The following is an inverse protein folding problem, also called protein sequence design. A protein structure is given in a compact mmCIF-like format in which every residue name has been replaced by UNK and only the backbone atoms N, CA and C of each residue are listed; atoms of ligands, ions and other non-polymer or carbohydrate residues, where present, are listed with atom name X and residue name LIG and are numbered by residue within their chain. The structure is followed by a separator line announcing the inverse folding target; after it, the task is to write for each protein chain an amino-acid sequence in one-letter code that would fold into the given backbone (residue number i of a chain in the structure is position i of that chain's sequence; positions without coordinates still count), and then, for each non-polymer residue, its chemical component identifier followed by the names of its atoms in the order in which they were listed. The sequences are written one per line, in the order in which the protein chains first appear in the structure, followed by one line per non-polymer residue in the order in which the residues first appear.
data_IF_922726429105
#
_entry.id   IF_922726429105
#
_cell.length_a   1.000
_cell.length_b   1.000
_cell.length_c   1.000
_cell.angle_alpha   90.00
_cell.angle_beta   90.00
_cell.angle_gamma   90.00
#
_symmetry.space_group_name_H-M   'P 1'
#
loop_
_entity.id
_entity.type
_entity.pdbx_description
1 polymer ?
#
# COMPACT_ATOMS: atom_id res chain seq x y z
N UNK A 1 -21.01 -8.21 -2.64
CA UNK A 1 -21.26 -7.33 -3.65
C UNK A 1 -22.68 -6.10 -2.86
N UNK A 2 -22.26 -5.56 -2.34
CA UNK A 2 -23.25 -4.29 -1.56
C UNK A 2 -22.60 -3.25 -1.69
N UNK A 3 -21.07 -3.62 -1.75
CA UNK A 3 -20.01 -2.22 -1.48
C UNK A 3 -19.95 -1.41 -2.49
N UNK A 4 -20.28 -1.93 -3.75
CA UNK A 4 -20.15 -1.15 -4.79
C UNK A 4 -21.36 0.13 -5.27
N UNK A 5 -22.19 0.24 -4.48
CA UNK A 5 -23.53 0.25 -4.58
C UNK A 5 -23.55 2.08 -3.79
N UNK A 6 -22.77 1.66 -2.80
CA UNK A 6 -22.61 2.86 -1.69
C UNK A 6 -21.48 3.66 -2.16
N UNK A 7 -20.23 3.61 -2.89
CA UNK A 7 -19.56 4.05 -3.18
C UNK A 7 -19.87 5.24 -4.22
N UNK A 8 -20.66 4.53 -5.47
CA UNK A 8 -21.40 5.32 -6.74
C UNK A 8 -21.77 6.45 -6.05
N UNK A 9 -22.55 6.79 -4.41
CA UNK A 9 -22.33 7.96 -3.98
C UNK A 9 -22.42 9.09 -2.95
N UNK A 10 -20.71 8.37 -3.17
CA UNK A 10 -19.73 9.23 -2.02
C UNK A 10 -18.91 10.71 -2.94
N UNK A 11 -19.00 9.98 -4.50
CA UNK A 11 -17.79 10.12 -5.26
C UNK A 11 -18.71 11.90 -5.87
N UNK A 12 -20.12 11.89 -6.08
CA UNK A 12 -20.71 12.56 -6.71
C UNK A 12 -20.87 13.94 -5.63
N UNK A 13 -20.95 13.44 -4.31
CA UNK A 13 -21.40 14.15 -3.36
C UNK A 13 -20.21 15.03 -2.80
N UNK A 14 -19.06 14.86 -3.02
CA UNK A 14 -17.53 15.63 -2.74
C UNK A 14 -17.49 16.53 -4.56
N UNK A 15 -18.15 16.16 -5.32
CA UNK A 15 -18.07 16.94 -6.22
C UNK A 15 -18.43 17.99 -6.23
N UNK A 16 -19.93 18.19 -5.69
CA UNK A 16 -21.03 18.76 -5.97
C UNK A 16 -21.21 19.62 -4.29
N UNK A 17 -20.37 19.71 -3.67
CA UNK A 17 -20.46 20.25 -2.50
C UNK A 17 -19.21 21.38 -2.81
N UNK A 18 -18.19 21.29 -3.31
CA UNK A 18 -17.88 22.68 -3.83
C UNK A 18 -18.11 23.30 -4.75
N UNK A 19 -19.39 23.52 -5.25
CA UNK A 19 -19.68 24.39 -6.46
C UNK A 19 -21.08 25.78 -5.90
N UNK A 20 -21.23 25.02 -4.60
CA UNK A 20 -22.84 25.87 -3.57
C UNK A 20 -22.38 26.61 -3.19
N UNK A 21 -21.16 26.97 -2.57
CA UNK A 21 -20.50 28.35 -1.98
C UNK A 21 -20.34 29.20 -2.49
N UNK A 22 -20.41 29.94 -3.34
CA UNK A 22 -19.28 31.39 -3.76
C UNK A 22 -20.61 32.65 -4.02
N UNK A 23 -21.17 33.37 -2.55
CA UNK A 23 -21.35 34.20 -2.54
C UNK A 23 -20.39 35.52 -2.26
N UNK A 24 -20.32 36.30 -3.46
CA UNK A 24 -19.24 37.75 -4.06
C UNK A 24 -19.87 38.78 -2.91
N UNK A 25 -19.35 39.02 -1.95
CA UNK A 25 -19.56 40.49 -1.41
C UNK A 25 -18.17 40.45 -0.67
N UNK A 26 -17.94 41.32 -0.40
CA UNK A 26 -17.57 42.25 0.75
C UNK A 26 -15.46 41.72 0.32
N UNK A 27 -14.49 41.94 -0.15
CA UNK A 27 -13.04 42.65 -0.25
C UNK A 27 -12.93 44.47 0.14
N UNK A 28 -12.94 44.01 1.57
CA UNK A 28 -12.50 45.10 2.43
C UNK A 28 -11.16 45.86 1.28
N UNK A 29 -11.34 47.25 0.53
CA UNK A 29 -10.28 47.99 0.10
C UNK A 29 -9.49 48.18 0.94
N UNK A 30 -7.94 47.36 1.16
CA UNK A 30 -7.12 48.55 2.20
C UNK A 30 -6.30 49.13 1.19
N UNK A 31 -6.64 50.58 1.26
CA UNK A 31 -5.55 51.04 1.12
C UNK A 31 -4.43 51.82 2.12
N UNK A 32 -2.60 51.71 1.75
CA UNK A 32 -2.16 52.79 2.27
C UNK A 32 -0.88 52.74 1.06
N UNK A 33 -0.49 54.21 0.19
CA UNK A 33 0.30 53.51 -0.84
C UNK A 33 1.53 53.48 0.15
N UNK A 34 2.83 52.51 -0.54
CA UNK A 34 3.97 52.36 0.08
C UNK A 34 4.90 53.05 -0.44
N UNK A 35 5.85 53.67 0.41
CA UNK A 35 7.11 54.39 -0.17
C UNK A 35 7.59 53.48 -1.17
N UNK A 36 8.36 53.99 -2.72
CA UNK A 36 8.70 53.26 -3.87
C UNK A 36 10.00 52.56 -3.19
N UNK A 37 10.15 51.05 -3.44
CA UNK A 37 11.36 50.38 -2.47
C UNK A 37 12.33 50.53 -3.71
N UNK A 38 13.63 50.56 -2.90
CA UNK A 38 15.24 50.19 -3.59
C UNK A 38 14.91 49.04 -4.61
N UNK A 39 15.30 49.30 -5.99
CA UNK A 39 15.72 48.29 -6.95
C UNK A 39 15.57 47.18 -5.96
N UNK A 40 13.80 46.24 -6.30
CA UNK A 40 13.74 45.01 -5.29
C UNK A 40 14.24 44.22 -6.64
N UNK A 41 14.62 43.12 -6.02
CA UNK A 41 14.29 41.86 -6.81
C UNK A 41 12.99 41.80 -7.42
N UNK A 42 12.68 41.38 -8.21
CA UNK A 42 11.51 40.95 -9.08
C UNK A 42 10.74 40.08 -8.25
N UNK A 43 11.57 39.01 -7.55
CA UNK A 43 10.59 38.16 -6.75
C UNK A 43 10.00 38.62 -5.38
N UNK A 44 10.75 39.33 -4.74
CA UNK A 44 10.39 40.08 -3.87
C UNK A 44 8.99 41.03 -4.00
N UNK A 45 9.29 41.53 -5.13
CA UNK A 45 7.53 42.07 -5.60
C UNK A 45 6.68 41.27 -5.83
N UNK A 46 6.83 40.44 -6.61
CA UNK A 46 6.05 39.03 -6.76
C UNK A 46 5.62 38.78 -5.82
N UNK A 47 6.25 38.36 -4.38
CA UNK A 47 5.62 37.51 -3.54
C UNK A 47 5.27 39.17 -2.12
N UNK A 48 5.42 40.01 -2.51
CA UNK A 48 4.81 41.09 -1.94
C UNK A 48 3.50 41.40 -2.04
N UNK A 49 2.96 41.13 -3.31
CA UNK A 49 1.54 41.65 -3.97
C UNK A 49 0.83 40.61 -3.78
N UNK A 50 1.55 39.16 -3.24
CA UNK A 50 0.14 38.45 -2.89
C UNK A 50 0.11 38.09 -1.84
N UNK A 51 -1.49 38.47 -1.38
CA UNK A 51 -2.12 38.75 -0.29
C UNK A 51 -1.90 37.79 0.75
N UNK A 52 -1.54 36.81 0.22
CA UNK A 52 -0.63 35.45 1.49
C UNK A 52 0.37 34.79 0.52
N UNK A 53 1.19 34.30 1.69
CA UNK A 53 2.05 32.73 1.09
C UNK A 53 1.59 31.47 1.20
N UNK A 54 1.81 30.78 -0.39
CA UNK A 54 0.92 29.73 -0.28
C UNK A 54 1.84 28.83 0.57
N UNK A 55 1.17 27.45 0.69
CA UNK A 55 1.34 26.49 1.46
C UNK A 55 1.24 27.08 3.25
N UNK A 56 0.74 28.43 3.26
CA UNK A 56 0.56 28.75 4.83
C UNK A 56 -0.74 29.59 4.85
N UNK A 57 -1.07 29.31 6.52
CA UNK A 57 -2.18 30.08 6.94
C UNK A 57 -2.35 31.12 6.28
N UNK A 58 -4.04 31.56 5.59
CA UNK A 58 -4.54 32.69 5.21
C UNK A 58 -4.82 33.67 6.49
N UNK A 59 -4.28 34.78 6.16
CA UNK A 59 -5.05 35.68 7.53
C UNK A 59 -6.43 35.99 6.92
N UNK A 60 -6.94 36.81 8.30
CA UNK A 60 -8.81 37.06 8.25
C UNK A 60 -8.91 37.92 7.04
N UNK A 61 -9.42 38.09 6.27
CA UNK A 61 -9.89 38.85 5.40
C UNK A 61 -8.78 39.51 4.24
N UNK A 62 -7.98 38.25 4.13
CA UNK A 62 -7.47 38.77 2.69
C UNK A 62 -7.49 37.42 1.62
N UNK A 63 -8.31 36.82 1.89
CA UNK A 63 -9.47 36.17 0.75
C UNK A 63 -11.00 36.02 0.84
N UNK A 64 -11.56 35.99 0.25
CA UNK A 64 -13.38 35.76 0.37
C UNK A 64 -13.10 34.33 1.16
N UNK A 65 -14.21 33.93 1.94
CA UNK A 65 -14.42 32.51 2.92
C UNK A 65 -14.63 31.47 2.20
N UNK A 66 -14.73 31.67 0.75
CA UNK A 66 -14.64 30.19 -0.31
C UNK A 66 -14.56 30.93 -1.14
N UNK A 67 -13.21 31.68 -1.62
CA UNK A 67 -12.42 31.49 -2.77
C UNK A 67 -11.16 30.12 -2.74
N UNK A 68 -11.63 29.40 -4.15
CA UNK A 68 -10.47 28.53 -4.40
C UNK A 68 -9.20 29.21 -5.10
N UNK A 69 -8.67 29.50 -3.82
CA UNK A 69 -7.16 30.28 -4.50
C UNK A 69 -6.10 28.78 -4.42
N UNK A 70 -5.16 29.21 -4.97
CA UNK A 70 -3.84 28.24 -5.47
C UNK A 70 -3.21 27.82 -4.31
N UNK A 71 -2.72 26.84 -3.70
CA UNK A 71 -2.60 26.39 -2.91
C UNK A 71 -1.25 25.67 -2.83
N UNK A 72 -0.01 24.91 -3.72
CA UNK A 72 1.00 24.85 -4.04
C UNK A 72 1.88 25.64 -3.36
N UNK A 73 3.22 24.71 -3.58
CA UNK A 73 4.15 25.63 -3.23
C UNK A 73 4.62 26.13 -4.22
N UNK A 74 5.28 27.92 -4.22
CA UNK A 74 5.28 28.39 -5.30
C UNK A 74 6.79 29.29 -5.07
N UNK A 75 7.66 28.91 -6.02
CA UNK A 75 9.01 29.29 -5.90
C UNK A 75 9.25 30.24 -6.75
N UNK A 76 9.95 31.57 -6.28
CA UNK A 76 10.52 32.29 -6.93
C UNK A 76 11.81 32.62 -8.14
N UNK A 77 11.59 32.81 -9.50
CA UNK A 77 12.57 32.26 -10.29
C UNK A 77 13.50 31.12 -10.21
N UNK A 78 12.42 29.90 -9.79
CA UNK A 78 13.15 28.30 -9.62
C UNK A 78 12.59 27.80 -10.95
N UNK A 79 12.87 26.51 -10.84
CA UNK A 79 12.15 25.88 -12.20
C UNK A 79 10.93 25.36 -11.84
N UNK A 80 9.88 25.36 -10.55
CA UNK A 80 9.05 25.27 -10.39
C UNK A 80 8.79 23.82 -10.20
N UNK A 81 10.03 22.93 -10.34
CA UNK A 81 10.58 20.97 -9.91
C UNK A 81 10.82 21.01 -8.66
N UNK A 82 10.78 19.87 -8.14
CA UNK A 82 9.99 19.62 -6.71
C UNK A 82 10.80 18.03 -6.95
N UNK A 83 11.57 17.79 -5.57
CA UNK A 83 12.25 15.89 -5.80
C UNK A 83 11.87 15.37 -4.43
N UNK A 84 11.50 14.34 -4.14
CA UNK A 84 11.16 13.75 -2.76
C UNK A 84 12.15 12.69 -2.26
N UNK A 85 12.58 12.68 -1.53
CA UNK A 85 13.27 10.86 -0.98
C UNK A 85 12.50 10.42 0.30
N UNK A 86 12.12 9.42 0.18
CA UNK A 86 11.56 8.96 1.78
C UNK A 86 12.35 7.51 2.08
N UNK A 87 12.26 7.66 3.51
CA UNK A 87 12.84 6.05 3.88
C UNK A 87 11.19 5.23 4.47
N UNK A 88 11.28 4.18 4.26
CA UNK A 88 10.34 3.35 4.87
C UNK A 88 10.75 2.41 5.28
N UNK A 89 9.54 1.86 6.53
CA UNK A 89 10.34 0.78 7.47
C UNK A 89 8.39 0.47 7.74
N UNK A 90 8.68 -0.74 6.88
CA UNK A 90 7.09 -1.20 6.35
C UNK A 90 7.06 -2.68 6.88
N UNK A 91 5.67 -3.18 7.38
CA UNK A 91 5.61 -4.40 7.60
C UNK A 91 4.77 -5.08 6.39
N UNK A 92 4.78 -6.40 6.18
CA UNK A 92 3.99 -6.96 5.20
C UNK A 92 2.63 -8.03 6.10
N UNK A 93 1.59 -7.97 5.87
CA UNK A 93 0.44 -9.10 6.01
C UNK A 93 0.23 -9.54 4.78
N UNK A 94 0.15 -10.73 4.46
CA UNK A 94 -0.40 -11.79 3.62
C UNK A 94 -1.39 -12.86 4.15
N UNK A 95 -2.79 -12.37 3.92
CA UNK A 95 -3.68 -13.24 4.40
C UNK A 95 -3.32 -15.09 3.38
N UNK A 96 -3.42 -15.89 4.23
CA UNK A 96 -3.44 -17.10 3.99
C UNK A 96 -1.97 -17.86 3.44
N UNK A 97 -1.02 -17.26 4.12
CA UNK A 97 0.42 -17.52 4.57
C UNK A 97 0.85 -17.90 5.71
N UNK A 98 -0.11 -18.84 6.38
CA UNK A 98 0.09 -19.88 7.38
C UNK A 98 1.04 -20.90 7.33
N UNK A 99 2.12 -21.21 7.94
CA UNK A 99 2.70 -22.41 7.74
C UNK A 99 1.64 -23.33 7.69
N UNK A 100 0.71 -23.72 8.86
CA UNK A 100 -0.22 -24.68 8.94
C UNK A 100 -1.29 -24.39 10.37
N UNK A 101 -1.18 -24.97 10.89
CA UNK A 101 -2.44 -25.36 12.29
C UNK A 101 -1.88 -27.02 13.40
N UNK A 102 -1.65 -26.74 14.34
CA UNK A 102 -1.16 -27.36 15.32
C UNK A 102 -2.23 -27.93 15.95
N UNK A 103 -2.80 -29.02 16.40
CA UNK A 103 -3.67 -29.74 17.19
C UNK A 103 -3.12 -30.19 18.39
N UNK A 104 -3.14 -29.36 19.16
CA UNK A 104 -2.62 -29.16 20.84
C UNK A 104 -4.13 -30.42 21.74
N UNK A 105 -3.29 -31.56 22.14
CA UNK A 105 -3.92 -32.91 22.26
C UNK A 105 -4.47 -32.30 23.96
N UNK A 106 -5.63 -32.28 23.94
CA UNK A 106 -6.60 -32.52 24.90
C UNK A 106 -6.43 -33.92 25.70
N UNK A 107 -6.16 -34.80 26.99
CA UNK A 107 -6.60 -35.84 27.31
C UNK A 107 -8.37 -36.05 27.16
N UNK A 108 -8.14 -37.63 27.07
CA UNK A 108 -9.08 -37.99 25.91
C UNK A 108 -10.52 -37.65 26.98
N UNK A 109 -10.52 -37.48 28.00
CA UNK A 109 -11.53 -37.10 28.71
C UNK A 109 -12.07 -35.43 28.83
N UNK A 110 -11.53 -34.61 27.97
CA UNK A 110 -12.06 -33.48 27.47
C UNK A 110 -11.89 -32.81 26.57
N UNK A 111 -13.34 -32.51 25.97
CA UNK A 111 -13.90 -32.45 24.97
C UNK A 111 -13.11 -31.11 24.34
N UNK A 112 -12.24 -30.32 24.48
CA UNK A 112 -11.89 -29.25 23.81
C UNK A 112 -10.65 -29.52 23.03
N UNK A 113 -10.92 -29.32 21.61
CA UNK A 113 -9.78 -29.31 20.70
C UNK A 113 -9.23 -27.69 20.78
N UNK A 114 -7.84 -27.73 21.16
CA UNK A 114 -7.42 -26.60 21.11
C UNK A 114 -6.17 -26.45 19.79
N UNK A 115 -6.63 -25.85 18.75
CA UNK A 115 -5.82 -25.48 17.41
C UNK A 115 -5.03 -24.16 17.86
N UNK A 116 -4.09 -23.99 17.45
CA UNK A 116 -3.05 -23.04 17.07
C UNK A 116 -2.72 -23.28 15.71
N UNK A 117 -2.93 -21.42 15.32
CA UNK A 117 -2.50 -21.42 14.26
C UNK A 117 -0.69 -20.78 13.98
N UNK A 118 -0.24 -21.29 13.27
CA UNK A 118 1.73 -20.86 12.92
C UNK A 118 1.54 -20.02 11.78
N UNK A 119 1.14 -18.73 12.63
CA UNK A 119 2.20 -17.54 11.15
C UNK A 119 2.99 -16.98 11.22
N UNK A 120 3.57 -16.25 10.41
CA UNK A 120 4.72 -15.86 9.96
C UNK A 120 5.08 -14.74 11.08
N UNK A 121 6.37 -14.89 11.61
CA UNK A 121 6.77 -13.17 12.44
C UNK A 121 6.40 -11.77 11.63
N UNK A 122 5.59 -11.24 12.73
CA UNK A 122 5.32 -9.80 12.19
C UNK A 122 6.83 -9.03 12.45
N UNK A 123 7.33 -8.88 11.75
CA UNK A 123 9.08 -7.96 11.47
C UNK A 123 8.94 -6.50 10.17
N UNK A 124 8.81 -5.44 10.69
CA UNK A 124 9.05 -4.29 9.77
C UNK A 124 10.53 -4.54 9.03
N UNK A 125 10.34 -3.84 7.65
CA UNK A 125 11.80 -3.82 6.47
C UNK A 125 11.58 -2.33 5.48
N UNK A 126 13.14 -2.09 6.11
CA UNK A 126 13.29 -1.10 5.25
C UNK A 126 13.43 -1.13 3.64
N UNK A 127 12.68 0.08 3.35
CA UNK A 127 12.46 0.31 2.01
C UNK A 127 12.80 1.71 1.43
N UNK A 128 12.66 2.34 0.09
CA UNK A 128 12.69 3.95 0.14
C UNK A 128 11.63 3.74 -1.31
N UNK A 129 11.65 5.02 -1.11
CA UNK A 129 10.94 5.89 -1.96
C UNK A 129 11.62 7.09 -2.78
N UNK A 130 11.03 7.64 -4.30
CA UNK A 130 12.08 8.59 -4.90
C UNK A 130 10.79 9.16 -5.45
N UNK A 131 10.72 10.47 -5.89
CA UNK A 131 9.96 10.95 -6.57
C UNK A 131 10.23 12.45 -7.28
N UNK A 132 9.72 12.26 -8.44
CA UNK A 132 10.13 13.74 -9.07
C UNK A 132 8.85 14.21 -9.24
N UNK A 133 8.24 16.06 -8.97
CA UNK A 133 7.66 16.47 -9.49
C UNK A 133 7.62 17.96 -10.37
N UNK A 134 6.64 18.54 -11.20
CA UNK A 134 6.56 19.88 -11.27
C UNK A 134 5.73 20.58 -11.46
N UNK A 135 5.81 22.15 -11.35
CA UNK A 135 4.50 22.80 -11.91
C UNK A 135 3.80 23.28 -12.97
N UNK A 136 2.90 23.43 -13.27
CA UNK A 136 2.62 24.14 -14.66
C UNK A 136 1.60 25.44 -14.08
N UNK A 137 2.56 26.51 -15.06
CA UNK A 137 2.04 27.97 -14.79
C UNK A 137 0.38 28.14 -15.20
N UNK A 138 -0.06 26.90 -16.58
CA UNK A 138 -1.86 26.73 -16.68
C UNK A 138 -2.31 26.27 -15.30
N UNK A 139 -3.26 27.19 -14.83
CA UNK A 139 -4.60 26.49 -13.91
C UNK A 139 -3.90 25.89 -12.42
N UNK A 140 -2.24 26.11 -12.35
CA UNK A 140 -1.63 25.57 -11.05
C UNK A 140 -1.86 24.16 -10.87
N UNK A 141 -1.85 23.01 -11.76
CA UNK A 141 -1.59 21.95 -12.36
C UNK A 141 -0.31 21.22 -12.10
N UNK A 142 -0.35 19.97 -11.23
CA UNK A 142 1.43 19.26 -10.93
C UNK A 142 1.33 18.31 -11.75
N UNK A 143 2.62 18.02 -11.59
CA UNK A 143 2.60 16.28 -12.08
C UNK A 143 3.63 15.86 -11.54
N UNK A 144 3.40 14.52 -10.82
CA UNK A 144 4.62 13.79 -9.95
C UNK A 144 4.48 12.44 -10.40
N UNK A 145 5.39 11.78 -10.30
CA UNK A 145 6.22 10.60 -10.16
C UNK A 145 6.20 9.93 -9.32
N UNK A 146 6.82 8.87 -8.62
CA UNK A 146 6.99 8.27 -7.56
C UNK A 146 7.52 6.74 -7.83
N UNK A 147 8.69 6.33 -7.46
CA UNK A 147 8.91 4.60 -7.37
C UNK A 147 9.14 4.20 -5.90
N UNK A 148 8.51 3.47 -5.68
CA UNK A 148 8.58 3.03 -4.56
C UNK A 148 9.02 1.71 -4.57
N UNK A 149 10.04 1.21 -3.87
CA UNK A 149 10.76 -0.35 -3.59
C UNK A 149 11.39 -0.93 -2.03
N UNK A 150 10.69 -2.10 -1.76
CA UNK A 150 10.77 -3.10 -0.98
C UNK A 150 10.99 -4.26 -1.02
N UNK A 151 11.60 -4.74 -0.20
CA UNK A 151 12.20 -6.38 -0.55
C UNK A 151 12.21 -6.87 0.72
N UNK A 152 11.81 -7.90 1.23
CA UNK A 152 11.27 -8.50 2.18
C UNK A 152 11.99 -10.21 2.66
N UNK A 153 12.03 -10.38 3.76
CA UNK A 153 12.65 -11.78 3.66
C UNK A 153 12.45 -12.26 5.19
N UNK A 154 11.24 -13.35 5.23
CA UNK A 154 11.05 -13.60 6.75
C UNK A 154 10.99 -15.32 6.96
N UNK A 155 11.69 -15.72 8.01
CA UNK A 155 11.42 -16.91 8.23
C UNK A 155 10.43 -17.35 9.72
N UNK A 156 10.31 -18.49 9.92
CA UNK A 156 9.12 -18.69 11.05
C UNK A 156 9.50 -20.19 11.14
N UNK A 157 10.16 -20.55 12.35
CA UNK A 157 10.36 -22.17 13.08
C UNK A 157 9.52 -22.86 13.85
N UNK A 158 9.06 -23.67 13.80
CA UNK A 158 7.92 -23.75 14.37
C UNK A 158 8.49 -25.48 15.20
N UNK A 159 8.55 -25.56 16.50
CA UNK A 159 9.29 -27.26 17.06
C UNK A 159 7.90 -27.95 17.59
N UNK A 160 6.95 -28.96 17.33
CA UNK A 160 6.05 -29.76 17.99
C UNK A 160 6.64 -30.14 18.87
N UNK A 161 5.94 -30.17 20.36
CA UNK A 161 6.22 -30.82 21.31
C UNK A 161 6.12 -31.94 20.98
N UNK A 162 7.36 -32.82 21.43
CA UNK A 162 7.64 -34.41 21.49
C UNK A 162 6.58 -35.49 22.55
N UNK A 163 5.71 -34.66 23.32
CA UNK A 163 5.81 -35.07 24.77
C UNK A 163 3.89 -36.04 24.32
N UNK A 164 3.65 -35.70 23.56
CA UNK A 164 2.03 -35.97 23.27
C UNK A 164 2.04 -36.89 22.20
N UNK A 165 1.76 -38.44 21.68
CA UNK A 165 1.35 -38.66 20.59
C UNK A 165 -0.06 -38.66 19.68
N UNK A 166 -0.72 -37.94 20.18
CA UNK A 166 -1.81 -36.92 20.15
C UNK A 166 -2.01 -35.83 19.11
N UNK A 167 -0.71 -34.80 19.12
CA UNK A 167 -0.44 -33.36 18.26
C UNK A 167 -0.79 -34.18 17.48
N UNK A 168 -0.50 -33.18 16.50
CA UNK A 168 -0.87 -33.22 14.93
C UNK A 168 -0.83 -31.73 14.06
N UNK A 169 -0.07 -31.60 13.15
CA UNK A 169 0.12 -30.88 11.96
C UNK A 169 -0.33 -30.63 10.75
N UNK A 170 -1.49 -29.73 10.45
CA UNK A 170 -2.60 -29.97 9.30
C UNK A 170 -1.58 -28.76 8.45
N UNK A 171 -1.38 -28.65 7.38
CA UNK A 171 -1.17 -27.44 6.05
C UNK A 171 -1.87 -27.67 5.24
N UNK A 172 -2.21 -26.71 4.35
CA UNK A 172 -2.49 -26.86 3.28
C UNK A 172 -1.82 -26.43 1.93
N UNK A 173 -0.62 -26.63 2.51
CA UNK A 173 0.36 -26.18 1.36
C UNK A 173 0.93 -27.99 0.80
N UNK A 174 0.90 -28.95 0.76
CA UNK A 174 0.90 -30.23 0.55
C UNK A 174 -0.29 -31.35 0.11
N UNK A 175 -0.04 -32.36 -0.61
CA UNK A 175 -0.90 -32.59 -1.22
C UNK A 175 -0.70 -34.38 -1.97
N UNK A 176 -0.71 -35.62 -0.79
CA UNK A 176 -0.33 -36.51 -1.51
C UNK A 176 -1.87 -37.67 -1.74
N UNK A 177 -1.30 -38.76 -2.96
CA UNK A 177 -2.58 -39.71 -3.26
C UNK A 177 -3.07 -40.05 -2.42
N UNK A 178 -4.21 -40.23 -1.75
CA UNK A 178 -4.91 -40.82 -0.53
C UNK A 178 -6.33 -40.37 -0.63
N UNK A 179 -7.21 -40.54 0.21
CA UNK A 179 -8.91 -40.25 0.06
C UNK A 179 -9.50 -39.32 1.14
N UNK A 180 -8.41 -38.66 1.85
CA UNK A 180 -8.48 -37.88 2.98
C UNK A 180 -7.83 -36.13 2.70
N UNK A 181 -8.48 -35.13 2.54
CA UNK A 181 -8.18 -34.21 1.92
C UNK A 181 -7.20 -33.23 3.12
N UNK A 182 -7.06 -33.40 4.12
CA UNK A 182 -6.26 -32.14 5.10
C UNK A 182 -5.38 -33.94 5.83
N UNK A 183 -3.85 -33.30 5.11
CA UNK A 183 -2.78 -34.13 5.81
C UNK A 183 -2.70 -33.31 7.30
N UNK A 184 -2.44 -34.54 7.95
CA UNK A 184 -2.77 -33.70 9.42
C UNK A 184 -1.08 -35.18 9.69
N UNK A 185 0.01 -34.42 10.00
CA UNK A 185 1.09 -35.42 10.10
C UNK A 185 1.71 -35.18 11.77
N UNK A 186 1.30 -36.26 12.33
CA UNK A 186 1.60 -37.23 13.32
C UNK A 186 3.37 -37.36 13.38
N UNK A 187 4.20 -36.95 14.59
CA UNK A 187 5.05 -37.64 14.68
C UNK A 187 6.35 -36.52 13.65
N UNK A 188 6.22 -35.59 13.58
CA UNK A 188 6.90 -34.35 12.62
C UNK A 188 8.48 -34.69 13.47
N UNK A 189 9.72 -35.01 12.96
CA UNK A 189 10.76 -34.76 13.97
C UNK A 189 11.48 -33.61 13.49
N UNK A 190 12.02 -32.79 14.51
CA UNK A 190 12.42 -31.34 14.08
C UNK A 190 11.47 -30.69 13.77
N UNK A 191 12.11 -29.09 13.04
CA UNK A 191 11.33 -27.74 12.90
C UNK A 191 10.64 -28.34 11.89
N UNK A 192 9.66 -27.44 12.06
CA UNK A 192 8.62 -26.90 10.77
C UNK A 192 9.26 -25.52 10.42
N UNK A 193 9.82 -25.20 9.21
CA UNK A 193 10.62 -24.11 8.66
C UNK A 193 9.76 -23.57 7.57
N UNK A 194 8.84 -22.29 7.56
CA UNK A 194 8.56 -21.33 7.06
C UNK A 194 9.64 -20.15 6.08
N UNK A 195 9.83 -20.08 4.94
CA UNK A 195 10.52 -18.85 4.53
C UNK A 195 9.43 -18.05 3.52
N UNK A 196 9.54 -17.08 3.86
CA UNK A 196 8.66 -16.24 2.75
C UNK A 196 9.73 -14.34 2.26
N UNK A 197 9.82 -14.76 0.70
CA UNK A 197 10.36 -13.58 0.41
C UNK A 197 9.58 -12.69 -0.68
N UNK A 198 9.55 -11.69 -0.27
CA UNK A 198 8.39 -10.74 -1.26
C UNK A 198 9.12 -9.69 -1.67
N UNK A 199 9.69 -9.26 -2.80
CA UNK A 199 10.16 -8.30 -3.73
C UNK A 199 8.75 -7.45 -3.69
N UNK A 200 9.08 -5.88 -3.64
CA UNK A 200 7.63 -5.16 -4.28
C UNK A 200 8.31 -4.04 -5.02
N UNK A 201 7.71 -3.70 -6.18
CA UNK A 201 8.08 -2.57 -7.11
C UNK A 201 7.22 -2.12 -7.28
N UNK A 202 6.98 -0.66 -7.08
CA UNK A 202 5.52 0.36 -7.59
C UNK A 202 5.84 1.55 -8.47
N UNK A 203 5.16 2.02 -9.34
CA UNK A 203 5.78 3.40 -9.90
C UNK A 203 3.68 4.01 -9.70
N UNK A 204 4.17 5.10 -9.34
CA UNK A 204 2.77 6.33 -9.22
C UNK A 204 2.75 7.35 -10.24
N UNK A 205 1.99 7.77 -11.29
CA UNK A 205 2.26 9.13 -11.82
C UNK A 205 0.80 9.61 -11.53
N UNK A 206 0.99 10.72 -10.97
CA UNK A 206 -0.08 12.01 -10.84
C UNK A 206 -0.10 13.43 -11.39
N UNK A 207 -1.41 13.59 -11.97
CA UNK A 207 -1.45 14.83 -12.30
C UNK A 207 -3.05 15.48 -11.63
N UNK A 208 -2.82 16.70 -10.48
CA UNK A 208 -3.39 17.16 -9.58
C UNK A 208 -3.61 18.46 -9.39
N UNK A 209 -4.19 19.06 -8.30
CA UNK A 209 -3.74 20.65 -8.09
C UNK A 209 -4.46 21.04 -7.05
N UNK A 210 -3.76 21.49 -6.51
CA UNK A 210 -3.76 22.09 -5.06
C UNK A 210 -4.34 23.33 -4.71
N UNK A 211 -5.71 23.30 -3.74
CA UNK A 211 -6.40 24.56 -3.42
C UNK A 211 -6.74 24.95 -1.87
N UNK A 212 -6.84 26.03 -1.66
CA UNK A 212 -7.52 26.11 -0.64
C UNK A 212 -9.30 25.70 -0.14
N UNK A 213 -9.06 25.15 0.70
CA UNK A 213 -10.53 24.63 1.36
C UNK A 213 -10.98 25.68 2.62
N UNK A 214 -11.18 27.11 2.61
CA UNK A 214 -10.99 27.67 3.73
C UNK A 214 -9.28 28.42 3.89
N UNK A 215 -9.25 28.78 5.03
CA UNK A 215 -8.27 29.29 5.75
C UNK A 215 -6.92 28.42 6.23
N UNK A 216 -7.14 27.30 6.58
CA UNK A 216 -6.32 26.54 6.94
C UNK A 216 -6.45 24.83 6.73
N UNK A 217 -7.10 24.47 5.19
CA UNK A 217 -7.12 23.24 4.79
C UNK A 217 -6.49 23.59 3.49
N UNK A 218 -5.78 22.68 2.60
CA UNK A 218 -5.61 22.37 1.69
C UNK A 218 -6.22 20.97 0.67
N UNK A 219 -7.06 21.45 -0.09
CA UNK A 219 -7.30 19.96 -0.76
C UNK A 219 -6.16 19.93 -1.58
N UNK A 220 -5.60 18.66 -2.45
CA UNK A 220 -5.50 18.34 -3.94
C UNK A 220 -5.89 16.69 -4.29
N UNK A 221 -6.96 17.06 -5.15
CA UNK A 221 -7.56 16.10 -5.70
C UNK A 221 -6.55 15.50 -6.53
N UNK A 222 -6.37 14.83 -7.49
CA UNK A 222 -5.32 13.42 -8.15
C UNK A 222 -6.53 13.20 -9.18
N UNK A 223 -5.56 12.40 -10.03
CA UNK A 223 -6.17 11.66 -11.71
C UNK A 223 -4.75 11.33 -11.52
N UNK A 224 -4.69 9.63 -11.50
CA UNK A 224 -3.18 8.66 -12.06
C UNK A 224 -3.31 7.72 -12.73
N UNK A 225 -2.12 7.46 -13.00
CA UNK A 225 -1.91 5.58 -13.16
C UNK A 225 -1.07 5.14 -11.72
N UNK A 226 -1.12 4.11 -12.25
CA UNK A 226 -0.11 3.38 -11.03
C UNK A 226 -0.11 1.71 -11.69
N UNK A 227 1.64 1.57 -11.62
CA UNK A 227 1.31 -0.24 -11.86
C UNK A 227 2.44 -0.67 -10.65
N UNK A 228 2.57 -1.69 -10.27
CA UNK A 228 3.27 -2.53 -9.62
C UNK A 228 3.55 -3.47 -9.81
N UNK A 229 4.72 -4.40 -9.25
CA UNK A 229 5.62 -5.69 -9.41
C UNK A 229 5.44 -6.36 -7.77
N UNK A 230 4.97 -7.38 -8.20
CA UNK A 230 4.61 -8.15 -7.08
C UNK A 230 5.37 -9.85 -7.33
N UNK A 231 6.80 -10.07 -6.60
CA UNK A 231 7.53 -11.22 -6.60
C UNK A 231 7.39 -12.04 -5.46
N UNK A 232 6.87 -13.02 -5.01
CA UNK A 232 6.47 -13.68 -3.90
C UNK A 232 7.42 -15.25 -4.06
N UNK A 233 8.20 -15.81 -3.33
CA UNK A 233 8.27 -16.86 -3.00
C UNK A 233 7.96 -17.61 -1.47
N UNK A 234 7.32 -18.60 -1.14
CA UNK A 234 7.17 -19.38 -0.18
C UNK A 234 7.80 -20.71 -0.16
N UNK A 235 8.93 -20.87 0.65
CA UNK A 235 9.23 -22.10 1.23
C UNK A 235 8.58 -22.52 2.28
N UNK A 236 8.19 -23.97 2.57
CA UNK A 236 8.11 -24.94 3.69
C UNK A 236 8.83 -26.02 3.91
N UNK A 237 9.12 -26.41 4.87
CA UNK A 237 10.35 -27.47 5.12
C UNK A 237 10.33 -27.91 6.60
N UNK A 238 10.06 -29.45 6.65
CA UNK A 238 10.17 -29.99 7.77
C UNK A 238 10.40 -31.64 7.38
N UNK A 239 10.49 -32.19 8.46
CA UNK A 239 10.60 -33.73 8.78
C UNK A 239 9.45 -34.30 9.05
N UNK A 240 9.02 -35.70 8.46
CA UNK A 240 7.77 -36.29 8.72
C UNK A 240 8.35 -37.91 8.64
N UNK A 241 8.47 -38.65 9.57
CA UNK A 241 9.00 -39.90 9.60
C UNK A 241 10.17 -40.31 8.95
N UNK A 242 11.29 -39.39 9.96
CA UNK A 242 12.69 -39.41 9.01
C UNK A 242 12.73 -39.20 7.13
N UNK A 243 11.47 -38.66 6.70
CA UNK A 243 11.15 -38.56 5.33
C UNK A 243 11.26 -36.71 4.98
N UNK A 244 11.94 -36.09 4.55
CA UNK A 244 12.12 -34.81 4.03
C UNK A 244 10.89 -34.00 3.29
N UNK A 245 9.91 -33.04 3.60
CA UNK A 245 8.87 -32.77 3.16
C UNK A 245 9.29 -31.15 2.96
N UNK A 246 9.70 -30.77 1.35
CA UNK A 246 10.12 -28.99 1.00
C UNK A 246 8.65 -28.66 -0.09
N UNK A 247 8.11 -27.58 -0.06
CA UNK A 247 7.71 -27.20 -0.92
C UNK A 247 8.00 -25.78 -1.35
N UNK A 248 8.56 -25.52 -2.48
CA UNK A 248 8.11 -24.10 -3.07
C UNK A 248 7.46 -23.21 -3.57
N UNK A 249 6.96 -22.95 -3.74
CA UNK A 249 5.85 -21.77 -4.58
C UNK A 249 5.82 -20.54 -4.53
N UNK A 250 5.81 -20.02 -6.14
CA UNK A 250 6.35 -18.44 -6.39
C UNK A 250 5.17 -18.42 -7.21
N UNK A 251 4.91 -16.79 -6.78
CA UNK A 251 3.88 -16.25 -7.33
C UNK A 251 4.37 -14.79 -7.74
N UNK A 252 4.37 -14.64 -9.28
CA UNK A 252 4.76 -13.60 -9.79
C UNK A 252 3.11 -12.64 -9.90
N UNK A 253 3.52 -11.29 -9.86
CA UNK A 253 2.15 -10.43 -9.83
C UNK A 253 2.50 -9.35 -10.65
N UNK A 254 1.75 -8.75 -12.03
CA UNK A 254 2.35 -7.09 -12.14
C UNK A 254 0.37 -6.71 -12.44
N UNK A 255 -0.08 -5.44 -11.84
CA UNK A 255 -0.93 -4.36 -12.43
C UNK A 255 -0.80 -3.22 -12.63
N UNK A 256 -1.56 -3.31 -13.24
CA UNK A 256 -1.38 -1.06 -13.96
C UNK A 256 -2.58 -0.67 -13.81
N UNK A 257 -2.48 0.49 -13.53
CA UNK A 257 -4.52 0.74 -13.72
C UNK A 257 -4.30 2.51 -13.40
N UNK A 258 -5.50 2.99 -12.82
CA UNK A 258 -5.82 4.30 -12.97
C UNK A 258 -6.07 4.43 -11.39
N UNK A 259 -5.33 5.63 -10.80
CA UNK A 259 -5.53 6.03 -9.69
C UNK A 259 -6.24 7.22 -9.15
N UNK A 260 -7.33 7.62 -9.10
CA UNK A 260 -8.02 8.40 -8.55
C UNK A 260 -7.44 8.67 -6.44
N UNK A 261 -6.93 10.14 -6.08
CA UNK A 261 -6.89 10.59 -5.47
C UNK A 261 -7.30 11.52 -4.39
N UNK A 262 -6.95 11.85 -3.85
CA UNK A 262 -7.26 13.31 -2.59
C UNK A 262 -6.17 12.99 -1.34
N UNK A 263 -5.00 14.47 -1.53
CA UNK A 263 -4.38 14.64 -0.53
C UNK A 263 -5.24 16.13 0.30
N UNK A 264 -4.75 16.06 1.65
CA UNK A 264 -5.44 17.01 2.63
C UNK A 264 -5.04 17.04 3.11
N UNK A 265 -4.50 18.87 3.53
CA UNK A 265 -2.98 19.50 4.49
C UNK A 265 -3.97 20.28 5.73
N UNK A 266 -3.96 20.25 6.73
CA UNK A 266 -4.26 20.95 7.52
C UNK A 266 -3.64 21.90 8.11
N UNK A 267 -3.24 23.02 8.06
CA UNK A 267 -2.20 24.29 8.39
C UNK A 267 -2.42 24.87 9.81
N UNK A 268 -1.57 24.36 10.80
CA UNK A 268 -1.91 24.82 12.11
C UNK A 268 -0.90 26.03 12.52
N UNK A 269 0.21 26.03 12.46
CA UNK A 269 1.23 27.49 13.07
C UNK A 269 2.81 26.72 12.85
N UNK A 270 3.11 27.86 11.92
CA UNK A 270 4.69 28.39 11.59
C UNK A 270 5.28 26.68 10.83
N UNK A 271 4.51 26.60 9.53
CA UNK A 271 4.96 25.55 8.51
C UNK A 271 4.27 24.08 9.05
N UNK A 272 3.92 23.89 10.54
CA UNK A 272 3.35 22.97 10.93
C UNK A 272 2.05 22.56 10.36
N UNK A 273 2.12 21.59 9.85
CA UNK A 273 0.66 20.87 9.63
C UNK A 273 0.39 19.14 9.64
N UNK A 274 -1.03 18.73 9.95
CA UNK A 274 -1.01 17.31 9.78
C UNK A 274 -1.46 17.15 8.14
N UNK A 275 -1.23 16.08 7.48
CA UNK A 275 -1.61 16.02 6.08
C UNK A 275 -2.01 14.03 6.54
N UNK A 276 -2.96 13.79 5.16
CA UNK A 276 -3.66 12.72 5.15
C UNK A 276 -3.77 12.34 2.97
N UNK A 277 -3.12 11.28 2.69
CA UNK A 277 -3.39 10.95 1.25
C UNK A 277 -4.12 9.37 1.35
N UNK A 278 -5.40 9.76 0.59
CA UNK A 278 -5.92 8.33 0.17
C UNK A 278 -6.13 8.74 -1.83
N UNK A 279 -5.73 6.88 -1.47
CA UNK A 279 -6.12 6.87 -3.00
C UNK A 279 -7.08 5.23 -3.47
N UNK A 280 -7.31 5.14 -4.47
CA UNK A 280 -8.07 4.07 -4.71
C UNK A 280 -7.35 3.84 -5.52
N UNK A 281 -6.99 2.46 -6.23
CA UNK A 281 -6.40 2.21 -7.50
C UNK A 281 -7.34 1.06 -8.28
N UNK A 282 -7.87 1.13 -9.77
CA UNK A 282 -8.34 0.30 -10.08
C UNK A 282 -7.76 -0.08 -11.24
N UNK A 283 -7.07 -1.50 -11.10
CA UNK A 283 -6.07 -2.02 -11.93
C UNK A 283 -6.32 -3.67 -12.46
N UNK A 284 -6.14 -3.16 -13.85
CA UNK A 284 -5.70 -4.74 -14.68
C UNK A 284 -4.77 -5.71 -14.00
N UNK A 285 -4.46 -6.73 -13.68
CA UNK A 285 -3.88 -7.52 -12.80
C UNK A 285 -3.77 -8.93 -13.43
N UNK A 286 -2.46 -9.68 -13.98
CA UNK A 286 -2.05 -10.70 -14.36
C UNK A 286 -1.31 -11.37 -12.66
N UNK A 287 -1.81 -12.67 -12.65
CA UNK A 287 -1.08 -13.58 -11.34
C UNK A 287 -0.82 -14.48 -12.19
N UNK A 288 0.89 -14.84 -11.84
CA UNK A 288 1.61 -16.03 -12.05
C UNK A 288 1.80 -16.93 -10.45
N UNK A 289 1.02 -17.96 -10.98
CA UNK A 289 1.81 -19.04 -9.67
C UNK A 289 2.23 -20.21 -10.24
N UNK A 290 3.79 -21.06 -9.69
CA UNK A 290 4.39 -21.94 -10.53
C UNK A 290 5.30 -22.86 -8.86
N UNK A 291 5.49 -23.90 -8.61
CA UNK A 291 6.38 -24.17 -7.41
C UNK A 291 6.43 -25.77 -7.82
N UNK A 292 7.41 -26.07 -6.90
CA UNK A 292 8.11 -27.58 -6.93
C UNK A 292 8.02 -28.12 -5.67
N UNK A 293 8.05 -28.94 -5.10
CA UNK A 293 8.54 -30.08 -3.86
C UNK A 293 8.73 -31.22 -3.99
N UNK A 294 9.43 -31.57 -2.40
CA UNK A 294 9.90 -33.13 -2.45
C UNK A 294 8.63 -33.36 -1.45
N UNK A 295 8.04 -35.14 -1.81
CA UNK A 295 7.09 -35.77 -0.90
C UNK A 295 7.81 -36.98 -0.98
N UNK A 296 8.46 -37.17 0.06
CA UNK A 296 9.11 -38.85 0.62
C UNK A 296 9.91 -38.56 -0.12
N UNK A 297 10.19 -39.26 -1.39
CA UNK A 297 11.17 -39.36 -2.35
C UNK A 297 10.89 -38.85 -3.83
N UNK A 298 9.56 -38.52 -3.88
CA UNK A 298 8.87 -37.85 -4.94
C UNK A 298 8.41 -36.95 -5.25
N UNK A 299 9.31 -36.11 -6.40
CA UNK A 299 9.32 -34.78 -6.62
C UNK A 299 7.76 -34.67 -7.63
N UNK A 300 7.55 -33.69 -6.80
CA UNK A 300 6.14 -32.89 -8.26
C UNK A 300 6.43 -31.94 -8.37
N UNK A 301 5.81 -31.13 -9.38
CA UNK A 301 5.78 -29.65 -9.64
C UNK A 301 4.25 -29.45 -9.97
N UNK A 302 3.63 -28.39 -8.94
CA UNK A 302 2.90 -27.41 -9.17
C UNK A 302 1.79 -27.06 -10.71
N UNK A 303 1.14 -27.44 -11.27
CA UNK A 303 0.58 -26.92 -12.45
C UNK A 303 0.68 -25.12 -12.21
N UNK A 304 1.41 -25.30 -13.55
CA UNK A 304 1.71 -23.59 -13.84
C UNK A 304 0.34 -23.29 -13.54
N UNK A 305 -0.29 -22.26 -12.84
CA UNK A 305 -1.20 -21.44 -13.28
C UNK A 305 -0.94 -19.79 -13.65
N UNK A 306 -1.72 -19.30 -14.56
CA UNK A 306 -1.99 -17.99 -14.70
C UNK A 306 -3.38 -17.23 -14.98
N UNK A 307 -3.59 -16.00 -13.99
CA UNK A 307 -5.13 -15.76 -14.12
C UNK A 307 -4.97 -13.81 -14.60
N UNK A 308 -5.89 -13.81 -15.49
CA UNK A 308 -6.08 -12.03 -15.11
C UNK A 308 -7.58 -11.79 -14.43
N UNK A 309 -7.28 -10.52 -13.55
CA UNK A 309 -8.04 -10.07 -12.91
C UNK A 309 -7.97 -8.62 -13.10
N UNK A 310 -9.54 -7.84 -12.62
CA UNK A 310 -9.67 -6.29 -12.40
C UNK A 310 -9.26 -6.79 -10.83
N UNK A 311 -8.44 -5.76 -10.36
CA UNK A 311 -7.77 -5.66 -8.71
C UNK A 311 -8.70 -4.22 -8.26
N UNK A 312 -8.77 -3.86 -6.85
CA UNK A 312 -8.30 -2.65 -6.07
C UNK A 312 -7.15 -2.70 -5.60
N UNK A 313 -6.95 -1.16 -5.30
CA UNK A 313 -5.48 -1.42 -3.84
C UNK A 313 -6.63 -0.29 -3.09
N UNK A 314 -6.15 -0.16 -2.03
CA UNK A 314 -6.41 0.49 -1.47
C UNK A 314 -5.27 1.52 -0.66
N UNK A 315 -5.22 2.77 -0.56
CA UNK A 315 -4.38 3.53 -0.25
C UNK A 315 -4.69 4.65 0.61
N UNK A 316 -4.03 4.70 2.43
CA UNK A 316 -4.35 5.64 3.52
C UNK A 316 -2.97 5.57 3.85
N UNK A 317 -2.50 7.21 4.51
CA UNK A 317 -1.37 7.79 4.86
C UNK A 317 -2.19 8.71 5.96
N UNK A 318 -1.57 8.76 7.01
CA UNK A 318 -1.70 9.46 7.96
C UNK A 318 -0.51 10.18 8.61
N UNK A 319 -0.31 11.61 8.34
CA UNK A 319 1.27 12.32 9.20
C UNK A 319 0.99 13.90 9.45
N UNK A 320 2.45 13.95 9.93
CA UNK A 320 2.71 15.49 10.33
C UNK A 320 3.85 16.20 9.23
N UNK A 321 3.94 17.31 9.13
CA UNK A 321 4.74 18.03 8.38
C UNK A 321 5.16 18.95 8.44
N UNK A 322 6.54 19.96 8.52
CA UNK A 322 6.93 20.85 8.65
C UNK A 322 7.48 21.19 7.33
N UNK A 323 7.49 22.47 6.85
CA UNK A 323 7.95 23.49 6.09
C UNK A 323 8.38 24.58 5.86
N UNK A 324 9.76 25.10 5.28
CA UNK A 324 9.61 26.41 5.24
C UNK A 324 10.18 26.56 3.99
N UNK A 325 10.21 28.08 3.78
CA UNK A 325 10.83 28.88 2.59
C UNK A 325 12.16 29.24 2.80
N UNK A 326 13.20 29.70 1.75
CA UNK A 326 14.80 29.78 2.59
C UNK A 326 15.08 31.20 1.36
N UNK A 327 16.13 31.83 1.46
CA UNK A 327 16.43 32.70 0.66
C UNK A 327 15.63 33.69 -0.62
N UNK A 328 14.32 34.15 0.28
CA UNK A 328 13.47 35.39 -0.38
C UNK A 328 12.83 34.19 -1.29
N UNK A 329 11.84 32.92 -0.94
CA UNK A 329 11.37 32.56 -1.31
C UNK A 329 11.97 31.35 -2.93
N UNK A 330 13.36 31.43 -2.95
CA UNK A 330 13.86 30.61 -3.97
C UNK A 330 13.97 28.99 -3.63
N UNK A 331 13.76 28.94 -2.42
CA UNK A 331 13.68 27.48 -1.89
C UNK A 331 12.99 27.14 -1.27
N UNK A 332 12.37 25.90 -1.01
CA UNK A 332 11.53 25.29 0.07
C UNK A 332 11.99 24.26 0.26
N UNK A 333 11.67 23.35 1.58
CA UNK A 333 11.99 22.45 1.73
C UNK A 333 10.86 22.22 3.23
N UNK A 334 11.20 20.68 2.75
CA UNK A 334 9.45 19.73 3.79
C UNK A 334 10.09 18.82 4.16
N UNK A 335 9.78 18.45 5.46
CA UNK A 335 10.26 17.26 6.38
C UNK A 335 8.48 16.63 6.75
N UNK A 336 8.85 15.72 6.90
CA UNK A 336 7.32 14.94 6.75
C UNK A 336 7.36 13.47 7.71
N UNK A 337 6.47 13.10 8.53
CA UNK A 337 6.30 11.56 8.86
C UNK A 337 5.03 11.15 8.75
N UNK A 338 4.91 10.09 8.51
CA UNK A 338 3.90 9.81 8.49
C UNK A 338 3.41 7.99 8.72
N UNK A 339 2.36 7.41 8.70
CA UNK A 339 1.56 6.29 9.13
C UNK A 339 0.92 5.83 7.60
N UNK A 340 1.41 4.74 7.01
CA UNK A 340 0.63 4.77 5.74
C UNK A 340 0.16 3.20 6.23
N UNK A 341 -0.92 3.27 5.29
CA UNK A 341 -1.43 1.74 5.10
C UNK A 341 -1.92 1.53 3.83
N UNK A 342 -1.75 0.17 3.09
CA UNK A 342 -2.29 0.04 1.80
C UNK A 342 -2.56 -1.70 1.80
N UNK A 343 -3.43 -1.73 0.92
CA UNK A 343 -4.25 -2.91 0.85
C UNK A 343 -4.63 -3.59 -0.32
N UNK A 344 -4.01 -4.79 -0.93
CA UNK A 344 -3.78 -5.10 -2.62
C UNK A 344 -4.34 -6.27 -2.54
N UNK A 345 -6.14 -5.72 -2.65
CA UNK A 345 -6.93 -6.95 -3.31
C UNK A 345 -6.76 -8.34 -4.02
N UNK A 346 -7.00 -9.86 -3.64
CA UNK A 346 -6.39 -10.75 -4.43
C UNK A 346 -5.39 -11.13 -4.48
N UNK A 347 -4.06 -10.27 -3.89
CA UNK A 347 -2.62 -10.65 -4.56
C UNK A 347 -2.15 -11.85 -4.36
N UNK A 348 -2.55 -13.03 -3.32
CA UNK A 348 -1.65 -14.51 -2.82
C UNK A 348 -3.23 -15.32 -3.29
N UNK A 349 -2.41 -16.03 -4.25
CA UNK A 349 -3.15 -17.14 -5.00
C UNK A 349 -2.53 -18.22 -4.52
N UNK A 350 -0.88 -17.96 -3.70
CA UNK A 350 -0.39 -19.71 -3.62
C UNK A 350 -1.10 -20.72 -3.16
N UNK A 351 -1.66 -20.14 -1.44
CA UNK A 351 -2.73 -21.20 -0.89
C UNK A 351 -3.53 -22.25 -1.86
N UNK A 352 -4.34 -20.91 -3.08
CA UNK A 352 -5.57 -21.27 -3.35
C UNK A 352 -4.94 -22.51 -4.70
N UNK A 353 -3.73 -22.30 -5.27
CA UNK A 353 -3.08 -23.16 -5.99
C UNK A 353 -2.31 -24.01 -5.41
N UNK A 354 -1.58 -24.18 -4.36
CA UNK A 354 -0.66 -25.38 -3.73
C UNK A 354 -1.76 -26.39 -3.81
N UNK A 355 -3.34 -26.38 -4.28
CA UNK A 355 -4.19 -27.39 -3.57
C UNK A 355 -4.47 -28.13 -5.26
N UNK A 356 -3.52 -27.17 -6.06
CA UNK A 356 -4.04 -27.74 -7.36
C UNK A 356 -3.04 -28.69 -8.27
N UNK A 357 -3.11 -30.22 -7.57
CA UNK A 357 -2.25 -30.80 -8.07
C UNK A 357 -2.53 -31.99 -9.11
N UNK A 358 -1.91 -32.05 -10.22
CA UNK A 358 -2.54 -32.64 -11.13
C UNK A 358 -1.43 -34.07 -11.26
N UNK A 359 -2.62 -35.52 -10.66
CA UNK A 359 -1.88 -36.95 -11.29
C UNK A 359 -2.45 -36.88 -12.52
N UNK A 360 -1.57 -37.41 -13.15
CA UNK A 360 -1.26 -37.55 -15.10
C UNK A 360 -2.39 -38.43 -15.35
N UNK A 361 -3.46 -38.92 -14.27
CA UNK A 361 -4.57 -39.79 -14.64
C UNK A 361 -5.21 -39.36 -14.70
N UNK A 362 -6.02 -39.64 -16.09
CA UNK A 362 -6.95 -38.99 -17.21
C UNK A 362 -8.73 -38.98 -16.17
N UNK A 363 -8.63 -39.81 -15.24
CA UNK A 363 -10.03 -39.39 -14.33
C UNK A 363 -10.70 -39.33 -13.38
N UNK A 364 -9.80 -38.44 -12.27
CA UNK A 364 -9.88 -37.58 -11.39
C UNK A 364 -10.15 -35.93 -11.24
N UNK A 365 -10.16 -35.54 -12.23
CA UNK A 365 -10.24 -34.19 -12.66
C UNK A 365 -11.60 -33.46 -11.83
N UNK A 366 -12.47 -34.56 -11.47
CA UNK A 366 -14.19 -33.68 -11.64
C UNK A 366 -14.19 -33.28 -10.29
N UNK A 367 -13.47 -33.57 -8.74
CA UNK A 367 -13.59 -33.51 -7.54
C UNK A 367 -12.56 -32.34 -7.09
N UNK A 368 -11.83 -31.98 -7.94
CA UNK A 368 -10.80 -31.08 -8.06
C UNK A 368 -11.20 -29.63 -8.07
N UNK A 369 -11.82 -29.56 -9.57
CA UNK A 369 -12.17 -27.97 -9.52
C UNK A 369 -13.34 -27.43 -8.65
N UNK A 370 -14.01 -28.24 -8.06
CA UNK A 370 -14.91 -27.90 -7.34
C UNK A 370 -14.41 -27.15 -5.91
N UNK A 371 -13.52 -27.68 -5.35
CA UNK A 371 -12.73 -27.55 -4.00
C UNK A 371 -11.43 -25.76 -4.66
N UNK A 372 -10.95 -25.82 -5.27
CA UNK A 372 -9.97 -24.46 -6.11
C UNK A 372 -11.19 -23.17 -5.57
N UNK A 373 -13.05 -23.36 -6.45
CA UNK A 373 -13.87 -22.51 -5.85
C UNK A 373 -14.07 -22.23 -4.57
N UNK A 374 -14.04 -22.92 -3.70
CA UNK A 374 -13.99 -22.64 -2.37
C UNK A 374 -13.14 -21.57 -1.98
N UNK A 375 -11.56 -21.41 -2.18
CA UNK A 375 -10.80 -20.84 -1.75
C UNK A 375 -10.74 -19.55 -2.30
N UNK A 376 -11.12 -18.14 -1.68
CA UNK A 376 -10.79 -17.07 -2.36
C UNK A 376 -9.32 -16.71 -1.91
N UNK A 377 -8.97 -15.91 -2.89
CA UNK A 377 -7.72 -15.30 -3.12
C UNK A 377 -7.32 -14.54 -1.79
N UNK A 378 -6.45 -14.39 -0.96
CA UNK A 378 -5.88 -13.74 -0.29
C UNK A 378 -5.34 -12.45 -0.61
N UNK A 379 -5.68 -11.63 0.77
CA UNK A 379 -5.19 -9.86 0.35
C UNK A 379 -3.71 -9.88 0.72
N UNK A 380 -2.76 -9.09 0.51
CA UNK A 380 -1.84 -8.40 0.72
C UNK A 380 -1.60 -7.32 1.67
N UNK A 381 -1.54 -6.81 2.56
CA UNK A 381 -1.39 -5.66 3.43
C UNK A 381 -0.17 -5.03 3.89
N UNK A 382 0.28 -3.87 3.22
CA UNK A 382 1.50 -3.58 3.33
C UNK A 382 1.52 -1.82 4.43
N UNK A 383 1.66 -1.91 5.48
CA UNK A 383 2.07 -0.85 6.74
C UNK A 383 2.82 -0.31 7.38
N UNK A 384 2.94 0.68 7.70
CA UNK A 384 4.25 1.42 8.67
C UNK A 384 4.54 2.72 8.48
N UNK A 385 5.72 3.19 9.06
CA UNK A 385 6.35 4.17 9.05
C UNK A 385 7.08 4.50 7.79
N UNK A 386 7.05 6.34 7.34
CA UNK A 386 7.29 6.62 6.48
C UNK A 386 7.80 7.93 7.08
N UNK A 387 9.46 8.07 6.68
CA UNK A 387 9.98 9.99 6.60
C UNK A 387 10.47 10.30 5.76
N UNK A 388 10.10 11.62 5.17
CA UNK A 388 10.07 12.32 3.52
C UNK A 388 10.64 13.20 3.97
N UNK A 389 11.74 14.05 3.22
CA UNK A 389 12.26 14.96 3.03
C UNK A 389 11.76 15.80 1.21
N UNK A 390 11.54 16.61 1.11
CA UNK A 390 11.20 17.57 -0.14
C UNK A 390 11.58 18.39 -0.04
N UNK A 391 12.13 18.79 -1.59
CA UNK A 391 12.98 19.92 -1.54
C UNK A 391 12.60 20.53 -3.27
N UNK A 392 11.83 22.35 -2.93
CA UNK A 392 11.57 22.57 -4.05
C UNK A 392 12.38 23.75 -5.03
N UNK A 393 12.65 23.89 -5.79
CA UNK A 393 13.34 24.35 -6.64
C UNK A 393 13.10 24.90 -8.04
#
# INVERSE_FOLDING_TARGET
MKLSKKLAWIIPALMISTTLFAESNDIADCCDPCPPPPECDPCYEASQNKPYEQGYQICKGALPKAYNAPGRIDICDGVDAYVTGSFIYWEALGDQLDLGMVHLGGSVATVVDDFQAIKFSTEYDPGFKVGLGTHFEHDDWDIYAEYTRIHMSKQTSYTPSTSLSTDFFQTSWFFIEGSDNTYSFNNISGNIVGDWKKDFDKVDLELGRSFYLGRKLIARPYVGGSAHWIDQTYTLDFTYISMPRNITIKADSWAAGVRPGLNLQWIFISGFRAYSNAALNLMYARNKVDGNGISNTTEFTLLRYKKHILRDVEELVLGLAWGSYFTNDTWHMDISVAYEVQRYSHTNYMSKYAQMYSSDTSETVSLFELRSNLMKPGDLYLHGLTVTARFDF
#
